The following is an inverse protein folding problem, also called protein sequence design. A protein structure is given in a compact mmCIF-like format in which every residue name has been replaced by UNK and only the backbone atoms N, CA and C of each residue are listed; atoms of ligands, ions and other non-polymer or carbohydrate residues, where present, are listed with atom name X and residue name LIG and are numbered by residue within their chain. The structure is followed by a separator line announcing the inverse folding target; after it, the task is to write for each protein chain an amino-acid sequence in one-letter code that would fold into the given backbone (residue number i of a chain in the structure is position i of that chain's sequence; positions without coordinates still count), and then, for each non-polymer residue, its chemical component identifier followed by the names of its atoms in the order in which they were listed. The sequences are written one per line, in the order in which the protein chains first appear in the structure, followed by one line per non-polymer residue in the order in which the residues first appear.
data_IF_898181441771
#
_entry.id   IF_898181441771
#
_cell.length_a   1.000
_cell.length_b   1.000
_cell.length_c   1.000
_cell.angle_alpha   90.00
_cell.angle_beta   90.00
_cell.angle_gamma   90.00
#
_symmetry.space_group_name_H-M   'P 1'
#
loop_
_entity.id
_entity.type
_entity.pdbx_description
1 polymer ?
#
# COMPACT_ATOMS: atom_id res chain seq x y z
N UNK A 1 13.17 -9.51 9.62
CA UNK A 1 12.72 -8.71 8.89
C UNK A 1 12.66 -7.62 8.55
N UNK A 2 13.49 -6.59 9.48
CA UNK A 2 14.17 -4.76 9.30
C UNK A 2 14.99 -5.03 8.02
N UNK A 3 16.32 -5.93 8.05
CA UNK A 3 17.67 -5.52 6.86
C UNK A 3 17.24 -6.45 5.88
N UNK A 4 16.41 -7.37 5.63
CA UNK A 4 15.27 -7.60 4.77
C UNK A 4 14.99 -6.86 3.75
N UNK A 5 14.01 -6.10 4.58
CA UNK A 5 13.13 -5.14 4.00
C UNK A 5 13.85 -4.06 3.76
N UNK A 6 14.49 -3.34 4.36
CA UNK A 6 15.78 -2.23 3.86
C UNK A 6 16.57 -2.50 2.98
N UNK A 7 16.95 -3.39 2.91
CA UNK A 7 18.16 -4.27 0.95
C UNK A 7 16.34 -4.01 0.08
N UNK A 8 15.52 -4.66 0.23
CA UNK A 8 14.76 -4.79 -0.92
C UNK A 8 14.41 -3.31 -1.10
N UNK A 9 14.15 -2.40 -0.23
CA UNK A 9 14.09 -0.65 -0.71
C UNK A 9 14.79 -0.55 -1.37
N UNK A 10 15.91 -0.57 -0.61
CA UNK A 10 17.56 -0.49 -2.03
C UNK A 10 17.44 -0.80 -2.72
N UNK A 11 17.03 -2.40 -3.29
CA UNK A 11 16.98 -2.69 -4.52
C UNK A 11 16.14 -2.45 -5.92
N UNK A 12 14.74 -2.59 -4.95
CA UNK A 12 13.77 -1.82 -5.71
C UNK A 12 13.81 -0.45 -6.00
N UNK A 13 14.62 0.49 -5.46
CA UNK A 13 14.66 2.07 -5.67
C UNK A 13 15.82 1.80 -6.80
N UNK A 14 16.70 0.86 -6.77
CA UNK A 14 17.68 1.27 -8.04
C UNK A 14 17.21 -0.18 -9.24
N UNK A 15 16.10 -0.38 -9.69
CA UNK A 15 15.74 -0.47 -10.22
C UNK A 15 14.72 0.50 -11.21
N UNK A 16 14.34 1.65 -10.25
CA UNK A 16 13.53 2.47 -11.02
C UNK A 16 12.00 2.54 -10.06
N UNK A 17 11.72 1.87 -9.05
CA UNK A 17 10.73 1.79 -8.41
C UNK A 17 10.77 2.82 -7.61
N UNK A 18 9.51 3.59 -7.64
CA UNK A 18 9.63 4.91 -6.18
C UNK A 18 8.93 4.16 -5.13
N UNK A 19 9.96 4.21 -4.15
CA UNK A 19 9.53 4.22 -2.78
C UNK A 19 9.20 4.97 -2.00
N UNK A 20 8.13 4.74 -1.21
CA UNK A 20 7.94 5.75 -0.13
C UNK A 20 8.37 5.76 1.44
N UNK A 21 8.33 4.85 1.45
CA UNK A 21 8.60 4.05 2.78
C UNK A 21 8.20 3.07 3.24
N UNK A 22 9.11 1.92 3.96
CA UNK A 22 8.74 0.48 4.85
C UNK A 22 8.43 0.63 6.10
N UNK A 23 7.56 -0.17 6.83
CA UNK A 23 7.43 -0.45 8.31
C UNK A 23 7.62 -1.71 8.48
N UNK A 24 7.44 -1.97 9.62
CA UNK A 24 7.07 -3.40 10.25
C UNK A 24 5.65 -3.18 10.61
N UNK A 25 4.46 -4.04 10.21
CA UNK A 25 3.27 -4.06 10.68
C UNK A 25 3.03 -4.65 11.87
N UNK A 26 1.33 -5.05 12.31
CA UNK A 26 1.22 -5.28 13.26
C UNK A 26 1.54 -7.25 13.50
N UNK A 27 1.75 -7.81 12.75
CA UNK A 27 2.02 -9.22 12.27
C UNK A 27 2.90 -9.78 12.61
N UNK A 28 3.13 -10.20 14.01
CA UNK A 28 3.75 -10.52 14.57
C UNK A 28 3.11 -11.76 15.92
N UNK A 29 4.08 -13.01 15.26
CA UNK A 29 3.53 -13.90 16.53
C UNK A 29 5.35 -15.24 16.21
N UNK A 30 4.79 -16.09 17.01
CA UNK A 30 5.96 -17.30 16.82
C UNK A 30 5.07 -18.50 17.28
N UNK A 31 5.33 -19.35 16.52
CA UNK A 31 4.60 -20.69 16.74
C UNK A 31 5.82 -21.93 16.51
N UNK A 32 5.78 -23.04 17.63
CA UNK A 32 7.10 -23.58 17.60
C UNK A 32 8.59 -23.10 17.26
N UNK A 33 9.17 -23.35 16.71
CA UNK A 33 10.49 -22.76 16.83
C UNK A 33 10.76 -21.85 15.45
N UNK A 34 9.49 -21.19 14.60
CA UNK A 34 9.26 -20.50 13.85
C UNK A 34 8.74 -18.51 14.41
N UNK A 35 9.50 -17.88 14.10
CA UNK A 35 8.93 -16.04 14.17
C UNK A 35 8.01 -15.93 12.90
N UNK A 36 7.19 -15.26 12.67
CA UNK A 36 6.53 -14.67 11.85
C UNK A 36 6.55 -13.04 12.00
N UNK A 37 7.11 -12.59 11.28
CA UNK A 37 6.97 -10.96 10.91
C UNK A 37 6.38 -10.42 9.95
N UNK A 38 5.35 -9.33 10.34
CA UNK A 38 4.50 -8.78 8.81
C UNK A 38 5.36 -7.30 8.61
N UNK A 39 5.93 -7.49 7.17
CA UNK A 39 6.29 -5.79 6.65
C UNK A 39 5.48 -5.30 5.50
N UNK A 40 5.64 -4.33 5.67
CA UNK A 40 4.77 -3.32 4.45
C UNK A 40 6.01 -2.37 3.96
N UNK A 41 5.70 -2.37 2.50
CA UNK A 41 6.65 -1.43 1.65
C UNK A 41 5.43 -0.81 0.63
N UNK A 42 5.26 0.66 0.78
CA UNK A 42 4.61 1.48 0.18
C UNK A 42 5.33 2.65 -0.95
N UNK A 43 4.69 2.07 -1.96
CA UNK A 43 4.75 2.61 -3.23
C UNK A 43 4.65 4.08 -3.26
N UNK A 44 5.54 5.37 -3.94
CA UNK A 44 4.49 6.42 -4.44
C UNK A 44 3.79 6.23 -5.86
N UNK A 45 2.95 7.57 -5.59
CA UNK A 45 2.25 7.18 -6.74
C UNK A 45 2.29 7.38 -8.13
N UNK A 46 2.43 6.72 -9.37
CA UNK A 46 2.86 6.81 -10.55
C UNK A 46 1.60 6.33 -11.51
N UNK A 47 2.17 5.92 -12.79
CA UNK A 47 0.91 6.03 -13.52
C UNK A 47 0.51 4.00 -13.73
N UNK A 48 -0.84 3.88 -13.92
CA UNK A 48 -1.00 2.83 -13.10
C UNK A 48 -0.41 1.66 -14.06
N UNK A 49 0.15 1.63 -14.98
CA UNK A 49 1.26 0.39 -15.96
C UNK A 49 2.42 0.74 -14.59
N UNK A 50 3.19 1.50 -14.92
CA UNK A 50 4.10 1.87 -14.14
C UNK A 50 4.14 1.10 -12.47
N UNK A 51 2.97 1.28 -11.54
CA UNK A 51 2.79 0.96 -10.27
C UNK A 51 2.80 -0.94 -10.55
N UNK A 52 1.82 -1.63 -11.33
CA UNK A 52 1.96 -2.73 -11.65
C UNK A 52 3.03 -3.75 -11.52
N UNK A 53 3.72 -2.85 -12.70
CA UNK A 53 5.15 -3.42 -13.44
C UNK A 53 6.27 -3.14 -12.00
N UNK A 54 6.19 -2.17 -11.21
CA UNK A 54 6.95 -2.19 -9.74
C UNK A 54 6.76 -2.84 -8.67
N UNK A 55 5.38 -3.47 -8.88
CA UNK A 55 4.79 -4.33 -7.33
C UNK A 55 5.13 -5.86 -8.39
N UNK A 56 4.88 -6.15 -9.76
CA UNK A 56 6.21 -7.36 -9.78
C UNK A 56 7.23 -7.58 -9.59
N UNK A 57 8.09 -6.37 -10.34
CA UNK A 57 9.71 -6.47 -9.73
C UNK A 57 9.97 -6.76 -8.34
N UNK A 58 9.39 -5.69 -7.71
CA UNK A 58 9.31 -5.85 -5.97
C UNK A 58 9.17 -7.42 -5.21
N UNK A 59 8.05 -7.84 -6.01
CA UNK A 59 7.85 -8.93 -5.35
C UNK A 59 9.21 -10.32 -5.74
N UNK A 60 9.29 -10.03 -7.05
CA UNK A 60 10.63 -10.75 -7.30
C UNK A 60 12.07 -10.76 -6.41
N UNK A 61 12.33 -9.40 -6.22
CA UNK A 61 13.20 -8.92 -5.92
C UNK A 61 13.09 -9.25 -3.82
N UNK A 62 12.22 -9.03 -3.69
CA UNK A 62 12.21 -9.69 -2.30
C UNK A 62 12.01 -11.22 -2.29
N UNK A 63 11.60 -12.14 -2.92
CA UNK A 63 11.62 -13.42 -2.92
C UNK A 63 13.20 -13.98 -3.33
N UNK A 64 13.70 -13.65 -4.03
CA UNK A 64 15.23 -13.62 -4.39
C UNK A 64 16.07 -13.72 -2.86
N UNK A 65 15.86 -12.02 -2.37
CA UNK A 65 16.19 -11.78 -1.23
C UNK A 65 15.91 -12.45 0.08
N UNK A 66 14.94 -13.37 0.14
CA UNK A 66 14.47 -14.12 1.22
C UNK A 66 15.32 -15.31 1.21
N UNK A 67 15.11 -16.00 -0.36
CA UNK A 67 15.76 -16.85 -0.44
C UNK A 67 17.52 -17.16 0.07
N UNK A 68 18.01 -15.83 0.07
CA UNK A 68 19.07 -15.24 0.13
C UNK A 68 19.77 -15.29 1.59
N UNK A 69 18.78 -14.69 2.57
CA UNK A 69 18.42 -14.70 3.56
C UNK A 69 18.01 -16.20 4.58
N UNK A 70 17.83 -17.02 3.80
CA UNK A 70 17.45 -18.10 4.54
C UNK A 70 16.07 -17.95 5.21
N UNK A 71 15.13 -17.34 4.78
CA UNK A 71 13.57 -17.12 5.45
C UNK A 71 12.41 -17.26 4.49
N UNK A 72 11.53 -17.74 4.92
CA UNK A 72 10.08 -17.89 4.01
C UNK A 72 9.33 -16.68 3.77
N UNK A 73 9.25 -16.33 2.91
CA UNK A 73 8.78 -15.27 2.39
C UNK A 73 7.13 -15.72 1.59
N UNK A 74 6.08 -14.84 1.82
CA UNK A 74 4.91 -15.17 1.47
C UNK A 74 4.08 -13.60 1.48
N UNK A 75 3.35 -13.53 0.33
CA UNK A 75 1.92 -12.41 -0.10
C UNK A 75 1.13 -13.32 0.39
N UNK A 76 0.53 -14.19 1.06
CA UNK A 76 -0.68 -14.85 1.28
C UNK A 76 -1.61 -14.04 2.02
N UNK A 77 -2.99 -13.90 1.71
CA UNK A 77 -3.68 -12.49 2.55
C UNK A 77 -3.77 -13.23 3.99
N UNK A 78 -3.77 -14.43 4.64
CA UNK A 78 -3.81 -14.68 5.41
C UNK A 78 -3.20 -16.23 5.74
N UNK A 79 -2.11 -16.20 6.98
CA UNK A 79 -1.28 -17.17 7.41
C UNK A 79 -1.65 -17.80 8.11
N UNK A 80 -2.48 -17.22 9.11
CA UNK A 80 -3.30 -17.80 10.19
C UNK A 80 -4.22 -17.25 10.77
N UNK A 81 -4.81 -17.75 11.54
CA UNK A 81 -6.55 -17.74 11.62
C UNK A 81 -5.86 -16.49 13.36
N UNK A 82 -7.04 -15.94 13.69
CA UNK A 82 -6.58 -15.16 14.95
C UNK A 82 -5.60 -14.16 15.34
N UNK A 83 -5.02 -14.04 13.71
CA UNK A 83 -3.73 -12.83 13.66
C UNK A 83 -4.23 -11.96 12.48
N UNK A 84 -3.54 -10.71 12.29
CA UNK A 84 -3.55 -9.62 11.37
C UNK A 84 -3.86 -10.11 9.82
N UNK A 85 -4.07 -10.25 8.81
CA UNK A 85 -4.09 -10.62 7.36
C UNK A 85 -2.93 -9.59 6.42
N UNK A 86 -1.99 -9.56 5.48
CA UNK A 86 -1.52 -9.05 4.64
C UNK A 86 -2.71 -8.47 3.51
N UNK A 87 -2.35 -6.91 3.24
CA UNK A 87 -3.81 -6.41 2.45
C UNK A 87 -2.79 -5.66 1.52
N UNK A 88 -3.15 -5.76 0.14
CA UNK A 88 -2.59 -4.64 -1.05
C UNK A 88 -3.86 -3.64 -1.65
N UNK A 89 -3.41 -2.60 -0.54
CA UNK A 89 -3.88 -1.43 -0.83
C UNK A 89 -3.90 -0.68 -1.81
N UNK A 90 -4.36 -0.39 -2.85
CA UNK A 90 -4.34 0.78 -3.56
C UNK A 90 -4.84 2.04 -3.41
N UNK A 91 -3.80 2.96 -3.89
CA UNK A 91 -3.76 4.43 -3.51
C UNK A 91 -4.04 4.99 -4.95
N UNK A 92 -5.03 5.70 -5.25
CA UNK A 92 -5.38 6.18 -6.23
C UNK A 92 -5.44 7.89 -6.32
N UNK A 93 -4.76 8.43 -7.91
CA UNK A 93 -4.98 9.46 -7.29
C UNK A 93 -4.80 10.09 -9.01
N UNK A 94 -6.78 11.02 -8.95
CA UNK A 94 -6.54 11.30 -10.38
C UNK A 94 -6.16 13.35 -10.58
N UNK A 95 -5.44 12.86 -11.89
CA UNK A 95 -4.58 13.97 -12.29
C UNK A 95 -5.81 14.59 -13.55
N UNK A 96 -5.25 16.49 -13.61
CA UNK A 96 -5.29 16.97 -15.19
C UNK A 96 -4.41 18.01 -14.90
N UNK A 97 -3.40 17.38 -16.02
CA UNK A 97 -2.14 17.94 -15.94
C UNK A 97 -1.22 17.67 -14.46
N UNK A 98 -0.60 18.86 -14.51
CA UNK A 98 0.62 18.73 -12.72
C UNK A 98 -0.93 19.12 -11.25
N UNK A 99 -2.18 19.51 -11.65
CA UNK A 99 -3.29 19.52 -10.93
C UNK A 99 -3.75 18.15 -10.24
N UNK A 100 -3.86 18.04 -9.36
CA UNK A 100 -4.47 16.82 -8.25
C UNK A 100 -5.89 17.29 -8.06
N UNK A 101 -6.73 15.77 -8.91
CA UNK A 101 -8.19 16.65 -8.61
C UNK A 101 -8.72 16.15 -7.67
N UNK A 102 -7.75 15.67 -6.71
CA UNK A 102 -8.35 14.59 -5.21
C UNK A 102 -9.19 15.60 -4.30
N UNK A 103 -8.31 16.70 -4.18
CA UNK A 103 -8.27 17.68 -3.43
C UNK A 103 -8.09 18.82 -3.74
N UNK A 104 -9.15 19.93 -2.73
CA UNK A 104 -9.24 21.41 -3.30
C UNK A 104 -9.31 22.29 -1.87
N UNK A 105 -8.17 23.16 -1.36
CA UNK A 105 -8.57 23.99 -0.34
C UNK A 105 -9.04 22.70 0.84
N UNK A 106 -8.54 21.92 0.87
CA UNK A 106 -7.85 21.17 2.16
C UNK A 106 -9.10 20.38 2.32
N UNK A 107 -10.27 20.43 1.35
CA UNK A 107 -11.57 19.37 1.32
C UNK A 107 -11.17 18.62 0.00
N UNK A 108 -12.02 17.29 0.07
CA UNK A 108 -12.38 16.48 -0.95
C UNK A 108 -13.28 17.19 -2.21
N UNK A 109 -12.52 16.98 -3.53
CA UNK A 109 -13.29 17.65 -4.34
C UNK A 109 -14.26 16.52 -4.79
N UNK A 110 -15.25 17.45 -6.05
CA UNK A 110 -16.79 16.41 -6.15
C UNK A 110 -16.05 15.18 -7.47
N UNK A 111 -14.64 15.11 -7.86
CA UNK A 111 -14.14 14.07 -8.48
C UNK A 111 -13.40 13.32 -7.81
N UNK A 112 -13.08 13.48 -6.36
CA UNK A 112 -12.63 12.22 -5.67
C UNK A 112 -14.17 11.69 -5.32
N UNK A 113 -15.31 12.31 -4.41
CA UNK A 113 -16.50 11.75 -4.43
C UNK A 113 -16.98 10.70 -5.32
N UNK A 114 -17.02 11.02 -6.59
CA UNK A 114 -17.14 10.33 -7.38
C UNK A 114 -16.62 9.45 -7.53
N UNK A 115 -15.12 9.51 -7.84
CA UNK A 115 -14.01 8.08 -7.65
C UNK A 115 -14.53 7.03 -6.83
N UNK A 116 -14.52 7.55 -5.37
CA UNK A 116 -15.23 6.67 -4.00
C UNK A 116 -16.25 6.12 -4.43
N UNK A 117 -17.62 6.97 -4.80
CA UNK A 117 -18.64 6.31 -5.21
C UNK A 117 -18.63 5.29 -6.20
N UNK A 118 -17.85 5.33 -7.33
CA UNK A 118 -17.27 4.26 -8.30
C UNK A 118 -17.07 2.94 -7.50
N UNK A 119 -15.99 3.60 -6.75
CA UNK A 119 -15.54 1.50 -6.16
C UNK A 119 -16.22 1.02 -5.21
N UNK A 120 -17.61 2.16 -4.40
CA UNK A 120 -18.07 1.39 -3.84
C UNK A 120 -19.47 0.91 -4.00
N UNK A 121 -19.53 1.15 -5.50
CA UNK A 121 -20.73 0.62 -6.59
C UNK A 121 -20.22 -0.78 -7.07
N UNK A 122 -19.07 -0.79 -7.56
CA UNK A 122 -18.52 -1.80 -8.25
C UNK A 122 -17.43 -2.83 -7.65
N UNK A 123 -17.70 -2.62 -5.65
CA UNK A 123 -16.94 -2.86 -4.69
C UNK A 123 -17.45 -4.45 -4.98
N UNK A 124 -18.31 -5.43 -4.97
CA UNK A 124 -18.23 -6.77 -5.52
C UNK A 124 -18.01 -7.20 -6.60
N UNK A 125 -17.39 -6.56 -7.63
CA UNK A 125 -16.82 -6.87 -8.97
C UNK A 125 -15.55 -6.82 -8.54
N UNK A 126 -14.86 -5.39 -7.59
CA UNK A 126 -13.42 -5.73 -7.59
C UNK A 126 -13.09 -6.73 -6.92
N UNK A 127 -13.95 -7.05 -5.97
CA UNK A 127 -13.54 -8.50 -5.20
C UNK A 127 -12.89 -9.75 -5.82
N UNK A 128 -13.53 -9.75 -6.94
CA UNK A 128 -13.19 -10.75 -8.10
C UNK A 128 -11.74 -11.26 -8.26
N UNK A 129 -11.18 -9.47 -8.44
CA UNK A 129 -10.05 -9.54 -9.03
C UNK A 129 -9.17 -9.07 -7.24
N UNK A 130 -9.53 -8.38 -6.59
CA UNK A 130 -8.59 -8.15 -5.66
C UNK A 130 -8.41 -9.52 -4.56
N UNK A 131 -9.24 -10.22 -4.01
CA UNK A 131 -9.55 -11.52 -3.33
C UNK A 131 -10.20 -13.03 -4.15
N UNK A 132 -8.93 -13.14 -4.56
CA UNK A 132 -8.65 -14.34 -6.01
C UNK A 132 -8.46 -15.57 -5.48
N UNK A 133 -8.52 -15.87 -3.95
CA UNK A 133 -8.58 -17.14 -3.26
C UNK A 133 -9.82 -17.21 -1.98
N UNK A 134 -9.87 -18.08 -1.83
CA UNK A 134 -10.80 -18.12 -0.67
C UNK A 134 -9.83 -17.42 1.36
N UNK A 135 -8.91 -17.74 0.99
CA UNK A 135 -8.44 -17.14 2.01
C UNK A 135 -7.90 -15.52 2.05
N UNK A 136 -8.29 -15.39 1.05
CA UNK A 136 -8.54 -13.40 1.21
C UNK A 136 -9.75 -13.00 1.94
N UNK A 137 -10.64 -13.99 2.32
CA UNK A 137 -12.19 -13.76 2.80
C UNK A 137 -11.80 -13.87 4.19
N UNK A 138 -10.89 -15.09 4.93
CA UNK A 138 -10.00 -14.98 5.94
C UNK A 138 -9.59 -13.67 6.48
N UNK A 139 -8.96 -12.53 5.94
CA UNK A 139 -8.69 -11.42 6.24
C UNK A 139 -9.18 -10.89 6.56
N UNK A 140 -10.99 -10.65 6.06
CA UNK A 140 -11.81 -9.34 5.96
C UNK A 140 -12.56 -10.03 7.26
N UNK A 141 -11.84 -9.77 8.31
CA UNK A 141 -12.37 -9.63 9.70
C UNK A 141 -12.49 -8.58 11.13
N UNK A 142 -13.49 -8.55 11.57
CA UNK A 142 -13.37 -7.25 12.42
C UNK A 142 -11.78 -7.21 13.73
N UNK A 143 -11.76 -6.30 13.91
CA UNK A 143 -10.37 -5.96 14.82
C UNK A 143 -9.01 -6.90 14.29
N UNK A 144 -9.51 -6.59 13.05
CA UNK A 144 -7.83 -7.17 12.62
C UNK A 144 -7.10 -6.41 11.32
N UNK A 145 -7.88 -4.88 11.33
CA UNK A 145 -7.25 -3.76 10.80
C UNK A 145 -7.60 -4.42 9.03
N UNK A 146 -8.86 -4.90 8.93
CA UNK A 146 -8.79 -5.16 7.83
C UNK A 146 -10.55 -5.03 7.39
N UNK A 147 -10.96 -3.86 6.01
CA UNK A 147 -12.41 -3.59 5.45
C UNK A 147 -13.62 -5.09 5.98
N UNK A 148 -14.56 -4.43 6.93
CA UNK A 148 -15.73 -5.35 7.17
C UNK A 148 -17.12 -4.97 6.45
N UNK A 149 -16.45 -3.97 6.14
CA UNK A 149 -18.03 -2.72 4.98
C UNK A 149 -17.68 -2.47 4.28
N UNK A 150 -18.97 -2.16 3.37
CA UNK A 150 -18.61 -1.84 1.91
C UNK A 150 -18.73 -0.34 2.45
N UNK A 151 -18.32 0.42 2.70
CA UNK A 151 -18.38 2.26 3.20
C UNK A 151 -17.26 3.23 2.41
N UNK A 152 -17.07 4.08 3.03
CA UNK A 152 -16.27 4.83 2.94
C UNK A 152 -16.04 5.50 4.04
N UNK A 153 -14.58 6.92 4.31
CA UNK A 153 -14.49 6.64 5.20
C UNK A 153 -13.04 7.70 5.83
N UNK A 154 -13.06 9.33 6.66
CA UNK A 154 -11.78 9.75 6.46
C UNK A 154 -11.20 9.18 7.63
N UNK A 155 -9.77 8.53 7.63
CA UNK A 155 -8.76 8.36 8.78
C UNK A 155 -9.39 6.77 9.20
N UNK A 156 -10.24 6.41 8.74
CA UNK A 156 -10.64 5.27 9.57
C UNK A 156 -10.10 3.77 8.21
N UNK A 157 -9.99 2.63 9.21
CA UNK A 157 -8.96 1.59 8.93
C UNK A 157 -9.91 0.47 9.02
N UNK A 158 -11.17 0.72 9.29
CA UNK A 158 -12.50 -0.47 8.91
C UNK A 158 -13.23 -0.18 8.04
N UNK A 159 -13.08 0.72 7.19
CA UNK A 159 -13.86 0.89 5.94
C UNK A 159 -12.73 0.41 4.37
N UNK A 160 -13.64 0.24 3.29
CA UNK A 160 -13.29 -0.22 2.13
C UNK A 160 -12.61 0.50 1.76
N UNK A 161 -13.06 1.96 1.59
CA UNK A 161 -12.83 2.69 0.89
C UNK A 161 -12.49 4.02 2.08
N UNK A 162 -10.88 4.08 1.99
CA UNK A 162 -10.11 5.05 3.22
C UNK A 162 -9.98 6.29 2.41
N UNK A 163 -9.80 7.98 2.84
CA UNK A 163 -9.40 8.61 2.37
C UNK A 163 -7.86 8.59 3.48
N UNK A 164 -6.67 8.56 3.56
CA UNK A 164 -5.57 8.73 4.35
C UNK A 164 -5.27 9.77 4.59
N UNK A 165 -4.32 10.15 5.77
CA UNK A 165 -3.86 11.24 5.76
C UNK A 165 -3.24 12.01 4.66
N UNK A 166 -2.77 13.45 4.22
CA UNK A 166 -2.10 13.70 3.54
C UNK A 166 -1.09 13.93 3.88
N UNK A 167 -0.05 13.51 2.81
CA UNK A 167 1.36 14.01 3.22
C UNK A 167 1.77 15.32 3.79
N UNK A 168 2.80 15.71 4.78
CA UNK A 168 2.36 17.07 5.08
C UNK A 168 4.42 17.03 4.51
N UNK A 169 4.54 18.74 4.14
CA UNK A 169 5.64 19.15 3.62
C UNK A 169 6.83 18.44 3.98
N UNK A 170 7.45 17.83 5.00
CA UNK A 170 8.61 17.31 5.80
C UNK A 170 9.19 16.16 5.19
N UNK A 171 8.31 15.24 4.22
CA UNK A 171 9.13 14.31 3.69
C UNK A 171 10.26 13.89 2.39
N UNK A 172 10.41 15.25 1.89
CA UNK A 172 11.20 15.50 0.89
C UNK A 172 12.12 14.85 0.86
N UNK A 173 13.25 14.90 1.64
CA UNK A 173 14.27 14.61 2.55
C UNK A 173 14.23 13.02 2.30
N UNK A 174 13.81 12.23 3.05
CA UNK A 174 13.21 10.80 3.00
C UNK A 174 13.08 10.36 1.92
N UNK A 175 12.36 11.09 0.99
CA UNK A 175 12.23 10.30 -0.76
C UNK A 175 13.23 10.61 -1.45
N UNK A 176 14.03 11.61 -1.40
CA UNK A 176 14.89 11.64 -2.15
C UNK A 176 16.39 10.69 -1.87
N UNK A 177 16.29 10.42 -0.18
CA UNK A 177 17.16 9.53 0.08
C UNK A 177 16.74 7.93 -0.38
N UNK A 178 15.49 7.34 -0.50
CA UNK A 178 15.10 6.24 -0.74
C UNK A 178 14.72 6.27 -1.99
N UNK A 179 14.82 6.74 -2.94
CA UNK A 179 14.96 7.03 -4.51
C UNK A 179 16.38 7.43 -5.06
N UNK A 180 17.57 7.18 -4.83
CA UNK A 180 18.68 7.98 -5.44
C UNK A 180 18.96 8.34 -7.00
N UNK A 181 18.08 7.24 -7.65
CA UNK A 181 17.97 7.49 -8.58
C UNK A 181 16.95 8.26 -9.91
N UNK A 182 16.22 8.87 -8.64
CA UNK A 182 14.99 9.63 -9.21
C UNK A 182 14.86 11.26 -8.75
N UNK A 183 15.17 12.13 -9.87
CA UNK A 183 14.85 13.41 -9.21
C UNK A 183 13.62 14.07 -8.63
N UNK A 184 13.55 14.03 -7.29
CA UNK A 184 12.43 14.20 -6.46
C UNK A 184 12.64 15.82 -6.23
N UNK A 185 11.70 16.24 -7.03
CA UNK A 185 11.75 17.92 -6.98
C UNK A 185 11.22 18.14 -6.04
N UNK A 186 11.33 19.50 -5.17
CA UNK A 186 10.63 19.85 -4.44
C UNK A 186 9.35 20.21 -4.85
N UNK A 187 8.22 18.86 -4.49
CA UNK A 187 7.45 19.15 -4.24
C UNK A 187 6.51 19.61 -3.31
N UNK A 188 5.69 20.21 -2.94
CA UNK A 188 4.25 20.27 -2.30
C UNK A 188 3.60 19.05 -1.95
N UNK A 189 4.07 17.86 -1.02
CA UNK A 189 3.42 17.04 -0.55
C UNK A 189 1.75 16.85 -0.35
N UNK A 190 1.43 18.26 0.10
CA UNK A 190 0.02 18.56 1.36
C UNK A 190 -1.28 18.72 -0.04
N UNK A 191 -0.39 18.76 -1.49
CA UNK A 191 -1.36 18.13 -2.40
C UNK A 191 -1.48 16.99 -3.15
N UNK A 192 -0.77 15.49 -2.46
CA UNK A 192 -0.43 14.41 -2.82
C UNK A 192 -1.95 13.70 -2.15
N UNK A 193 -2.72 13.95 -1.71
CA UNK A 193 -3.76 13.61 -1.74
C UNK A 193 -4.30 11.95 -2.53
N UNK A 194 -4.63 10.64 -1.94
CA UNK A 194 -5.26 10.03 -2.73
C UNK A 194 -6.36 9.61 -2.04
N UNK A 195 -6.83 8.78 -2.44
CA UNK A 195 -8.03 7.75 -2.05
C UNK A 195 -7.99 6.09 -2.27
N UNK A 196 -7.71 5.62 -1.15
CA UNK A 196 -7.37 4.21 -1.02
C UNK A 196 -8.59 2.87 -0.83
N UNK A 197 -8.28 1.97 -1.88
CA UNK A 197 -9.13 1.44 -1.88
C UNK A 197 -8.19 0.15 -1.40
N UNK A 198 -9.42 -0.76 -0.19
CA UNK A 198 -8.44 -1.88 0.89
C UNK A 198 -8.74 -3.18 0.69
#
# INVERSE_FOLDING_TARGET
GRDLRALAMKYIAGTGGLIKYGHSEVGNFTKGDLMYEQNEIEFLPTKMEDAADQLIIAKWILRTLAYQFGVDLTFAPKITVGKAGSGLHIHTRLKKGDKNMMIENGKLTDSALKAIAGYLDLAPSLTAFGNTNPMSYFRLVPHQEAPTNICWGDRNRSVLVRVPLGWTSGAGDMLRDANPLEKVEDQDFSGKQTVEFR
#
